data_IF_113161625070
#
_entry.id   IF_113161625070
#
_cell.length_a   1.000
_cell.length_b   1.000
_cell.length_c   1.000
_cell.angle_alpha   90.00
_cell.angle_beta   90.00
_cell.angle_gamma   90.00
#
_symmetry.space_group_name_H-M   'P 1'
#
loop_
_entity.id
_entity.type
_entity.pdbx_description
1 polymer ?
#
# COMPACT_ATOMS: atom_id res chain seq x y z
N UNK A 1 -13.81 32.01 14.14
CA UNK A 1 -12.83 30.56 14.26
C UNK A 1 -12.91 29.04 14.51
N UNK A 2 -14.88 28.97 13.68
CA UNK A 2 -15.16 27.50 13.64
C UNK A 2 -14.79 26.95 12.56
N UNK A 3 -14.43 27.57 11.07
CA UNK A 3 -13.81 26.89 9.89
C UNK A 3 -12.34 26.05 9.94
N UNK A 4 -11.59 26.15 10.86
CA UNK A 4 -10.63 25.43 10.64
C UNK A 4 -10.69 24.12 11.30
N UNK A 5 -11.47 23.96 12.43
CA UNK A 5 -12.16 22.42 12.72
C UNK A 5 -12.47 21.46 11.85
N UNK A 6 -13.35 22.01 11.43
CA UNK A 6 -13.71 20.86 10.30
C UNK A 6 -12.83 20.60 9.27
N UNK A 7 -12.16 21.07 8.63
CA UNK A 7 -11.03 20.69 7.59
C UNK A 7 -10.14 19.58 8.28
N UNK A 8 -9.85 19.81 9.58
CA UNK A 8 -8.83 18.22 9.88
C UNK A 8 -9.42 17.04 10.29
N UNK A 9 -10.79 17.45 10.17
CA UNK A 9 -11.67 15.78 10.51
C UNK A 9 -11.82 15.59 9.21
N UNK A 10 -12.03 13.68 9.17
CA UNK A 10 -12.84 13.19 8.02
C UNK A 10 -13.66 12.56 9.05
N UNK A 11 -14.97 12.43 8.33
CA UNK A 11 -15.98 12.14 9.22
C UNK A 11 -16.81 10.42 8.76
N UNK A 12 -16.95 10.25 9.44
CA UNK A 12 -16.91 8.28 9.56
C UNK A 12 -18.44 8.17 9.69
N UNK A 13 -19.65 8.51 10.24
CA UNK A 13 -20.45 8.31 10.35
C UNK A 13 -21.09 9.31 11.61
N UNK A 14 -22.76 8.33 12.41
CA UNK A 14 -23.12 8.93 13.58
C UNK A 14 -23.45 7.59 14.57
N UNK A 15 -23.28 8.35 15.81
CA UNK A 15 -23.09 7.51 17.07
C UNK A 15 -24.42 6.47 16.89
N UNK A 16 -25.06 5.58 17.51
CA UNK A 16 -26.40 5.24 17.36
C UNK A 16 -26.74 4.40 18.82
N UNK A 17 -25.88 5.32 20.00
CA UNK A 17 -25.92 4.98 21.35
C UNK A 17 -27.49 5.45 21.81
N UNK A 18 -28.45 5.46 22.66
CA UNK A 18 -29.67 5.85 23.28
C UNK A 18 -30.34 7.06 22.32
N UNK A 19 -30.37 6.50 20.62
CA UNK A 19 -30.97 6.91 19.76
C UNK A 19 -30.07 8.62 19.67
N UNK A 20 -29.07 8.87 20.21
CA UNK A 20 -28.07 10.05 19.56
C UNK A 20 -27.23 9.97 18.96
N UNK A 21 -28.20 10.39 17.37
CA UNK A 21 -27.07 10.24 16.22
C UNK A 21 -26.38 11.56 16.17
N UNK A 22 -25.13 11.21 16.81
CA UNK A 22 -24.54 12.58 16.88
C UNK A 22 -22.60 12.28 15.96
N UNK A 23 -23.33 12.99 14.94
CA UNK A 23 -21.99 13.06 13.93
C UNK A 23 -20.43 13.16 14.18
N UNK A 24 -19.79 12.23 14.09
CA UNK A 24 -18.48 11.57 14.26
C UNK A 24 -17.29 11.42 13.36
N UNK A 25 -16.40 11.65 13.63
CA UNK A 25 -14.89 11.34 12.38
C UNK A 25 -13.64 11.86 13.67
N UNK A 26 -13.12 11.03 12.57
CA UNK A 26 -11.24 10.57 12.65
C UNK A 26 -10.34 12.10 12.16
N UNK A 27 -9.83 12.71 13.55
CA UNK A 27 -8.58 14.09 13.05
C UNK A 27 -7.58 13.52 12.32
N UNK A 28 -7.31 14.19 11.40
CA UNK A 28 -5.66 14.50 10.66
C UNK A 28 -4.49 13.07 11.85
N UNK A 29 -4.19 14.06 12.23
CA UNK A 29 -3.26 13.11 12.99
C UNK A 29 -3.29 11.95 13.69
N UNK A 30 -4.63 11.66 14.11
CA UNK A 30 -4.73 9.93 14.30
C UNK A 30 -5.27 9.19 12.94
N UNK A 31 -5.56 9.54 12.36
CA UNK A 31 -5.49 8.93 10.54
C UNK A 31 -3.91 8.14 10.43
N UNK A 32 -3.25 9.24 10.89
CA UNK A 32 -1.70 8.41 10.86
C UNK A 32 -1.22 7.53 11.53
N UNK A 33 -2.37 7.01 12.60
CA UNK A 33 -1.93 5.76 13.36
C UNK A 33 -2.89 4.35 12.49
N UNK A 34 -2.93 4.43 11.10
CA UNK A 34 -3.93 3.43 10.28
C UNK A 34 -5.05 3.58 10.94
N UNK A 35 -5.61 2.68 9.80
CA UNK A 35 -7.32 2.33 9.88
C UNK A 35 -7.62 1.10 9.35
N UNK A 36 -8.20 0.32 10.06
CA UNK A 36 -8.37 -1.08 9.69
C UNK A 36 -9.63 -1.20 9.56
N UNK A 37 -10.13 -1.60 8.38
CA UNK A 37 -11.98 -2.28 8.07
C UNK A 37 -11.95 -3.70 7.48
N UNK A 38 -13.01 -4.24 8.47
CA UNK A 38 -13.17 -5.55 8.24
C UNK A 38 -14.81 -5.86 8.10
N UNK A 39 -15.16 -6.86 7.10
CA UNK A 39 -16.84 -6.97 7.07
C UNK A 39 -17.28 -7.69 5.35
N UNK A 40 -18.07 -8.48 5.50
CA UNK A 40 -18.24 -9.33 4.14
C UNK A 40 -18.49 -8.20 3.07
N UNK A 41 -18.47 -8.79 2.12
CA UNK A 41 -18.99 -8.25 0.83
C UNK A 41 -20.85 -7.30 1.15
N UNK A 42 -20.99 -6.12 0.36
CA UNK A 42 -21.80 -5.54 0.39
C UNK A 42 -22.57 -4.85 1.89
N UNK A 43 -21.40 -4.57 2.68
CA UNK A 43 -21.98 -4.35 3.83
C UNK A 43 -21.41 -2.70 4.06
N UNK A 44 -20.98 -2.34 3.19
CA UNK A 44 -20.68 -0.34 3.02
C UNK A 44 -19.38 -0.32 3.46
N UNK A 45 -18.28 -1.32 3.25
CA UNK A 45 -16.75 -1.14 3.24
C UNK A 45 -16.28 -0.06 2.37
N UNK A 46 -16.72 -0.11 0.97
CA UNK A 46 -16.23 0.34 -0.22
C UNK A 46 -16.91 1.68 -0.30
N UNK A 47 -17.91 1.85 0.34
CA UNK A 47 -18.87 3.24 0.46
C UNK A 47 -18.26 4.12 1.34
N UNK A 48 -18.16 3.62 2.93
CA UNK A 48 -17.46 4.16 3.83
C UNK A 48 -16.05 4.73 3.37
N UNK A 49 -15.15 3.86 2.57
CA UNK A 49 -13.49 4.56 2.05
C UNK A 49 -14.15 5.57 0.47
N UNK A 50 -15.15 5.08 -0.08
CA UNK A 50 -15.17 6.23 -1.19
C UNK A 50 -15.84 7.54 -0.78
N UNK A 51 -16.71 8.02 0.48
CA UNK A 51 -17.06 9.30 1.41
C UNK A 51 -15.63 9.70 2.02
N UNK A 52 -14.69 8.68 2.74
CA UNK A 52 -13.57 9.21 3.22
C UNK A 52 -12.67 9.86 2.27
N UNK A 53 -12.41 9.43 0.81
CA UNK A 53 -11.30 10.20 -0.24
C UNK A 53 -12.57 10.87 -0.84
N UNK A 54 -13.71 11.22 -1.21
CA UNK A 54 -14.54 12.49 -1.62
C UNK A 54 -14.23 13.39 -0.35
N UNK A 55 -14.18 13.15 0.95
CA UNK A 55 -13.97 14.49 1.82
C UNK A 55 -12.35 14.90 2.16
N UNK A 56 -11.53 13.90 1.59
CA UNK A 56 -10.04 14.44 1.23
C UNK A 56 -9.81 15.25 0.14
N UNK A 57 -10.56 14.97 -0.92
CA UNK A 57 -10.24 15.87 -2.24
C UNK A 57 -11.07 17.11 -1.74
N UNK A 58 -12.03 16.75 -1.39
CA UNK A 58 -12.85 18.13 -1.10
C UNK A 58 -12.31 19.36 0.07
N UNK A 59 -11.17 18.74 1.20
CA UNK A 59 -10.81 19.57 1.55
C UNK A 59 -9.00 19.84 1.27
N UNK A 60 -8.97 19.53 0.11
CA UNK A 60 -7.95 20.12 -0.72
C UNK A 60 -6.49 18.48 -0.16
N UNK A 61 -6.89 18.26 0.64
CA UNK A 61 -6.10 16.59 0.65
C UNK A 61 -5.68 15.63 -0.43
N UNK A 62 -4.19 15.92 -0.35
CA UNK A 62 -3.64 14.62 -1.12
C UNK A 62 -3.85 13.29 -1.04
N UNK A 63 -4.06 12.09 -1.57
CA UNK A 63 -4.82 10.90 -1.10
C UNK A 63 -4.15 9.78 -2.32
N UNK A 64 -3.90 8.53 -1.86
CA UNK A 64 -4.13 7.19 -2.74
C UNK A 64 -5.08 6.17 -2.66
N UNK A 65 -5.63 5.68 -4.01
CA UNK A 65 -6.31 4.70 -4.03
C UNK A 65 -6.05 3.59 -4.56
N UNK A 66 -5.61 1.78 -4.18
CA UNK A 66 -5.05 1.15 -4.89
C UNK A 66 -6.98 0.33 -4.75
N UNK A 67 -7.64 -0.24 -6.08
CA UNK A 67 -8.55 -0.72 -6.30
C UNK A 67 -8.50 -1.88 -7.13
N UNK A 68 -8.99 -2.89 -6.57
CA UNK A 68 -8.09 -4.64 -7.55
C UNK A 68 -9.85 -4.53 -8.06
N UNK A 69 -10.69 -4.09 -7.76
CA UNK A 69 -11.72 -3.88 -8.93
C UNK A 69 -12.06 -3.12 -9.94
N UNK A 70 -11.96 -1.87 -9.84
CA UNK A 70 -12.03 -0.82 -10.20
C UNK A 70 -13.11 0.15 -10.30
N UNK A 71 -14.43 -0.09 -9.91
CA UNK A 71 -15.58 -0.24 -9.62
C UNK A 71 -15.77 1.31 -8.23
N UNK A 72 -14.48 1.35 -7.45
CA UNK A 72 -14.18 2.44 -6.30
C UNK A 72 -13.34 3.50 -6.84
N UNK A 73 -12.21 2.84 -7.88
CA UNK A 73 -11.71 4.25 -8.16
C UNK A 73 -12.54 5.07 -9.59
N UNK A 74 -13.57 4.23 -10.59
CA UNK A 74 -14.34 4.79 -11.54
C UNK A 74 -15.56 5.63 -10.77
N UNK A 75 -16.22 5.68 -9.19
CA UNK A 75 -16.81 6.62 -8.11
C UNK A 75 -16.10 7.63 -8.29
N UNK A 76 -14.87 7.41 -7.57
CA UNK A 76 -14.33 8.61 -7.16
C UNK A 76 -13.88 9.48 -8.45
N UNK A 77 -13.26 8.95 -9.80
CA UNK A 77 -13.29 9.83 -10.42
C UNK A 77 -14.71 10.73 -11.22
N UNK A 78 -15.45 10.25 -11.23
CA UNK A 78 -16.48 10.85 -11.42
C UNK A 78 -17.33 12.00 -10.49
N UNK A 79 -16.87 11.79 -8.77
CA UNK A 79 -17.13 12.33 -8.05
C UNK A 79 -16.22 13.83 -7.91
N UNK A 80 -15.13 13.50 -8.87
CA UNK A 80 -14.02 14.57 -8.57
C UNK A 80 -14.59 15.95 -9.37
N UNK A 81 -14.50 17.18 -8.02
CA UNK A 81 -14.33 18.12 -8.48
C UNK A 81 -13.69 19.19 -9.67
N UNK A 82 -13.75 20.10 -10.18
CA UNK A 82 -13.59 20.66 -11.02
C UNK A 82 -12.28 21.18 -11.02
N UNK A 83 -12.43 21.98 -10.13
CA UNK A 83 -10.61 22.85 -9.35
C UNK A 83 -9.57 21.54 -8.75
N UNK A 84 -9.96 20.11 -8.82
CA UNK A 84 -8.86 19.55 -8.34
C UNK A 84 -8.47 18.51 -9.80
N UNK A 85 -9.18 18.42 -11.08
CA UNK A 85 -8.89 18.03 -12.23
C UNK A 85 -7.39 17.83 -12.39
N UNK A 86 -6.79 18.74 -12.43
CA UNK A 86 -5.08 18.85 -12.75
C UNK A 86 -4.75 18.42 -11.61
N UNK A 87 -5.09 17.79 -10.75
CA UNK A 87 -4.14 17.10 -8.96
C UNK A 87 -4.10 16.04 -9.07
N UNK A 88 -5.38 15.20 -10.59
CA UNK A 88 -5.02 13.74 -10.68
C UNK A 88 -4.40 13.17 -11.49
N UNK A 89 -3.66 11.77 -10.74
CA UNK A 89 -2.84 11.13 -11.57
C UNK A 89 -3.32 9.85 -11.33
N UNK A 90 -4.22 9.96 -12.78
CA UNK A 90 -5.10 8.13 -12.57
C UNK A 90 -4.17 6.84 -13.84
N UNK A 91 -3.67 6.06 -12.74
CA UNK A 91 -3.17 4.86 -13.38
C UNK A 91 -4.48 3.93 -13.61
N UNK A 92 -4.90 4.23 -15.22
CA UNK A 92 -5.94 3.30 -15.59
C UNK A 92 -5.32 2.19 -15.97
N UNK A 93 -5.34 0.98 -15.17
CA UNK A 93 -4.06 0.10 -15.61
C UNK A 93 -4.66 -0.89 -16.91
N UNK A 94 -6.07 -1.00 -16.81
CA UNK A 94 -6.58 -2.13 -18.34
C UNK A 94 -6.26 -1.32 -19.21
N UNK A 95 -6.51 0.02 -19.62
CA UNK A 95 -6.20 0.99 -20.70
C UNK A 95 -4.97 1.01 -21.35
N UNK A 96 -5.08 0.41 -22.37
CA UNK A 96 -4.41 0.38 -23.43
C UNK A 96 -3.62 1.65 -23.84
N UNK A 97 -4.05 2.38 -23.80
CA UNK A 97 -3.59 4.13 -24.07
C UNK A 97 -3.02 4.86 -22.49
N UNK A 98 -2.95 4.21 -21.93
CA UNK A 98 -2.28 4.53 -20.30
C UNK A 98 -0.51 5.20 -20.90
N UNK A 99 -0.23 6.24 -20.30
CA UNK A 99 1.08 7.04 -20.75
C UNK A 99 1.78 6.89 -19.75
N UNK A 100 0.98 6.85 -18.32
CA UNK A 100 2.21 6.72 -17.13
C UNK A 100 2.63 5.51 -16.45
N UNK A 101 3.67 5.52 -15.85
CA UNK A 101 4.63 4.49 -15.54
C UNK A 101 5.02 4.93 -13.72
N UNK A 102 5.50 4.26 -12.94
CA UNK A 102 5.91 4.21 -11.68
C UNK A 102 7.34 3.14 -12.13
N UNK A 103 8.10 3.77 -10.81
CA UNK A 103 9.22 2.80 -10.52
C UNK A 103 9.40 2.80 -9.57
N UNK A 104 9.64 0.89 -9.39
CA UNK A 104 9.72 0.50 -7.81
C UNK A 104 11.71 0.82 -7.38
N UNK A 105 12.95 1.00 -8.14
CA UNK A 105 13.51 0.97 -8.16
C UNK A 105 14.49 2.41 -8.26
N UNK A 106 13.51 3.67 -7.62
CA UNK A 106 14.12 4.78 -7.51
C UNK A 106 15.19 4.56 -6.18
N UNK A 107 15.74 5.37 -6.37
CA UNK A 107 17.27 5.99 -4.66
C UNK A 107 16.23 5.75 -3.75
N UNK A 108 16.67 5.24 -2.91
CA UNK A 108 16.43 5.62 -1.47
C UNK A 108 17.60 5.89 -0.62
N UNK A 109 17.07 6.29 0.96
CA UNK A 109 18.45 6.91 1.30
C UNK A 109 19.20 5.74 1.76
N UNK A 110 20.49 5.28 2.21
CA UNK A 110 21.10 4.56 2.34
C UNK A 110 20.30 3.03 3.63
N UNK A 111 20.00 3.85 4.92
CA UNK A 111 19.62 3.15 5.80
C UNK A 111 18.43 2.62 5.14
N UNK A 112 17.38 3.14 4.05
CA UNK A 112 16.01 2.58 4.18
C UNK A 112 16.23 1.17 3.41
N UNK A 113 17.48 0.98 2.64
CA UNK A 113 17.51 0.23 1.45
C UNK A 113 17.06 -1.53 1.21
N UNK A 114 17.68 -1.94 2.68
CA UNK A 114 17.46 -3.14 2.85
C UNK A 114 16.20 -3.82 3.37
N UNK A 115 15.33 -2.19 3.87
CA UNK A 115 13.79 -2.38 4.11
C UNK A 115 13.60 -2.48 2.76
N UNK A 116 13.61 -1.40 2.13
CA UNK A 116 12.58 -1.83 0.48
C UNK A 116 13.39 -2.80 -0.79
N UNK A 117 14.18 -3.35 -0.44
CA UNK A 117 14.90 -3.97 -0.95
C UNK A 117 14.09 -5.81 -0.81
N UNK A 118 13.79 -5.64 0.95
CA UNK A 118 12.87 -6.86 1.46
C UNK A 118 11.53 -6.62 1.32
N UNK A 119 10.80 -5.59 0.94
CA UNK A 119 9.79 -5.07 0.68
C UNK A 119 9.80 -5.50 -0.72
N UNK A 120 10.47 -5.20 -1.44
CA UNK A 120 10.42 -5.73 -3.49
C UNK A 120 10.61 -7.61 -3.19
N UNK A 121 11.51 -8.17 -2.45
CA UNK A 121 11.49 -9.43 -2.77
C UNK A 121 10.18 -9.90 -2.05
N UNK A 122 9.70 -9.61 -0.88
CA UNK A 122 8.44 -10.57 -0.66
C UNK A 122 7.51 -10.21 -1.70
N UNK A 123 7.33 -9.51 -2.46
CA UNK A 123 6.19 -9.55 -3.55
C UNK A 123 6.62 -10.22 -4.27
N UNK A 124 8.23 -10.61 -4.76
CA UNK A 124 8.77 -11.26 -5.82
C UNK A 124 8.65 -13.39 -4.96
N UNK A 125 8.64 -13.50 -3.85
CA UNK A 125 8.41 -14.19 -3.20
C UNK A 125 7.21 -15.03 -2.73
N UNK A 126 5.89 -13.92 -2.71
CA UNK A 126 4.54 -14.17 -2.62
C UNK A 126 4.27 -14.62 -4.30
N UNK A 127 4.97 -14.10 -4.88
CA UNK A 127 4.46 -14.52 -6.46
C UNK A 127 5.06 -16.01 -6.74
N UNK A 128 6.21 -15.96 -6.40
CA UNK A 128 6.51 -17.51 -6.96
C UNK A 128 6.82 -18.40 -6.15
N UNK A 129 6.44 -18.32 -5.00
CA UNK A 129 5.75 -19.13 -3.36
C UNK A 129 6.49 -21.00 -3.58
N UNK A 130 5.69 -21.17 -4.77
CA UNK A 130 6.27 -22.97 -5.04
C UNK A 130 7.64 -23.15 -5.44
N UNK A 131 8.25 -21.98 -5.97
CA UNK A 131 9.68 -22.04 -6.51
C UNK A 131 10.72 -20.90 -5.98
N UNK A 132 10.60 -20.50 -4.88
CA UNK A 132 11.21 -19.45 -4.45
C UNK A 132 12.17 -20.35 -3.41
N UNK A 133 13.55 -20.12 -3.14
CA UNK A 133 14.41 -21.09 -2.74
C UNK A 133 15.81 -19.96 -2.88
N UNK A 134 16.52 -20.15 -1.50
CA UNK A 134 17.55 -19.47 -0.71
C UNK A 134 18.40 -19.35 -1.70
N UNK A 135 19.21 -19.80 -2.69
CA UNK A 135 19.82 -19.24 -3.96
C UNK A 135 19.51 -18.12 -4.44
N UNK A 136 18.11 -18.18 -4.82
CA UNK A 136 17.43 -17.23 -5.66
C UNK A 136 17.08 -16.24 -5.22
N UNK A 137 16.61 -16.25 -3.99
CA UNK A 137 16.65 -14.76 -3.47
C UNK A 137 18.16 -13.89 -2.61
N UNK A 138 19.09 -14.92 -2.53
CA UNK A 138 20.16 -14.22 -2.31
C UNK A 138 21.00 -13.60 -3.56
N UNK A 139 20.48 -14.06 -4.50
CA UNK A 139 21.13 -13.32 -5.79
C UNK A 139 20.23 -12.30 -6.25
N UNK A 140 18.96 -12.39 -6.10
CA UNK A 140 18.18 -11.66 -6.43
C UNK A 140 18.40 -10.18 -5.23
N UNK A 141 18.23 -10.52 -4.05
CA UNK A 141 18.90 -9.25 -2.95
C UNK A 141 19.54 -9.12 -3.34
N UNK A 142 20.49 -9.43 -3.60
CA UNK A 142 21.99 -8.47 -4.23
C UNK A 142 21.83 -7.41 -5.49
N UNK A 143 21.46 -8.46 -6.29
CA UNK A 143 20.90 -7.77 -7.59
C UNK A 143 19.61 -6.41 -7.29
N UNK A 144 19.34 -6.30 -6.29
CA UNK A 144 18.04 -5.21 -6.07
C UNK A 144 18.95 -4.23 -5.18
N UNK A 145 19.28 -4.62 -4.27
CA UNK A 145 20.24 -3.68 -3.36
C UNK A 145 21.39 -3.41 -4.55
N UNK A 146 21.92 -3.30 -5.53
CA UNK A 146 22.91 -3.11 -6.06
C UNK A 146 21.95 -1.66 -6.76
N UNK A 147 20.90 -2.11 -7.72
CA UNK A 147 20.11 -1.23 -8.04
C UNK A 147 19.56 -0.15 -8.03
N UNK A 148 19.34 -0.19 -6.66
CA UNK A 148 18.85 0.94 -5.32
C UNK A 148 20.17 1.64 -5.19
N UNK A 149 20.98 1.61 -5.76
CA UNK A 149 22.34 2.35 -5.18
C UNK A 149 22.06 3.32 -6.66
N UNK A 150 21.71 2.71 -7.50
CA UNK A 150 22.08 3.83 -9.05
C UNK A 150 21.52 4.81 -8.97
N UNK A 151 22.04 5.91 -9.83
CA UNK A 151 21.05 7.12 -9.95
C UNK A 151 20.12 6.94 -10.72
N UNK A 152 19.80 6.02 -11.96
CA UNK A 152 18.54 5.48 -12.12
C UNK A 152 18.73 3.92 -12.96
N UNK A 153 17.83 3.41 -12.25
CA UNK A 153 17.68 1.67 -12.59
C UNK A 153 15.92 1.74 -12.89
N UNK A 154 15.60 0.17 -13.50
CA UNK A 154 14.52 -0.40 -13.73
C UNK A 154 14.36 -2.00 -12.86
N UNK A 155 13.43 -2.39 -12.94
CA UNK A 155 13.30 -3.87 -12.81
C UNK A 155 13.89 -4.19 -14.04
N UNK A 156 13.86 -3.74 -15.42
CA UNK A 156 14.47 -4.94 -16.62
C UNK A 156 15.80 -4.66 -15.95
N UNK A 157 16.59 -4.29 -15.13
CA UNK A 157 18.38 -3.96 -15.07
C UNK A 157 18.37 -5.01 -13.76
N UNK A 158 17.24 -5.79 -13.61
CA UNK A 158 17.88 -7.06 -12.90
C UNK A 158 18.44 -8.33 -13.82
N UNK A 159 18.04 -8.15 -15.01
CA UNK A 159 18.77 -9.04 -16.17
C UNK A 159 19.86 -8.81 -16.10
N UNK A 160 20.05 -7.26 -16.90
CA UNK A 160 21.47 -6.74 -17.55
C UNK A 160 22.68 -6.96 -16.44
N UNK A 161 22.10 -6.85 -14.72
CA UNK A 161 23.10 -6.80 -14.13
C UNK A 161 23.85 -8.04 -13.45
N UNK A 162 22.93 -9.26 -13.84
CA UNK A 162 23.10 -11.05 -13.87
C UNK A 162 24.00 -10.85 -15.13
N UNK A 163 23.47 -10.42 -16.01
CA UNK A 163 24.06 -11.28 -17.71
C UNK A 163 25.18 -10.42 -18.14
N UNK A 164 25.18 -9.12 -18.10
CA UNK A 164 26.00 -8.24 -18.81
C UNK A 164 27.19 -7.74 -17.92
N UNK A 165 28.52 -8.03 -18.61
CA UNK A 165 29.35 -7.66 -17.31
C UNK A 165 30.05 -6.00 -17.56
N UNK A 166 29.84 -5.53 -18.40
CA UNK A 166 30.24 -4.17 -18.55
C UNK A 166 29.15 -3.21 -17.64
N UNK A 167 27.46 -3.63 -17.81
CA UNK A 167 26.71 -3.19 -17.19
C UNK A 167 26.71 -3.09 -15.82
N UNK A 168 27.00 -4.48 -15.33
CA UNK A 168 27.84 -4.26 -13.80
C UNK A 168 28.94 -3.81 -13.56
N UNK A 169 29.97 -3.63 -13.93
CA UNK A 169 31.26 -3.04 -13.54
C UNK A 169 31.10 -1.43 -13.68
N UNK A 170 30.24 -1.05 -14.25
CA UNK A 170 29.55 0.51 -14.13
C UNK A 170 28.40 0.67 -12.59
N UNK A 171 28.15 -0.16 -12.74
CA UNK A 171 26.80 0.08 -11.62
C UNK A 171 27.69 -0.35 -10.41
N UNK A 172 28.88 -1.37 -10.24
CA UNK A 172 29.69 -1.42 -8.66
C UNK A 172 29.94 -0.34 -8.68
N UNK A 173 30.33 0.75 -9.40
CA UNK A 173 31.03 1.93 -8.99
C UNK A 173 30.04 3.05 -8.24
N UNK A 174 29.17 2.63 -8.30
CA UNK A 174 27.75 3.44 -7.42
C UNK A 174 27.85 2.70 -5.87
N UNK A 175 27.33 1.45 -6.01
CA UNK A 175 27.39 0.98 -4.68
C UNK A 175 28.33 1.14 -3.54
N UNK A 176 27.85 1.08 -2.52
CA UNK A 176 28.09 1.79 -1.06
C UNK A 176 28.12 0.47 -0.13
N UNK A 177 27.48 -0.32 0.04
CA UNK A 177 27.71 -1.27 0.44
C UNK A 177 29.06 -2.02 0.20
N UNK A 178 30.04 -2.66 1.38
CA UNK A 178 31.04 -3.02 1.12
C UNK A 178 30.77 -4.75 0.95
N UNK A 179 30.02 -5.40 1.45
CA UNK A 179 28.76 -6.63 1.74
C UNK A 179 28.49 -6.94 0.17
N UNK A 180 27.84 -5.66 0.02
CA UNK A 180 26.94 -5.63 -1.78
C UNK A 180 28.40 -5.87 -2.78
N UNK A 181 29.16 -5.34 -2.27
CA UNK A 181 31.15 -5.42 -3.50
C UNK A 181 31.61 -6.89 -2.93
N UNK A 182 31.17 -7.31 -2.39
CA UNK A 182 31.80 -8.85 -1.95
C UNK A 182 31.06 -9.67 -2.41
N UNK A 183 30.33 -9.59 -2.36
CA UNK A 183 29.04 -10.76 -3.40
C UNK A 183 29.49 -10.42 -4.85
N UNK A 184 29.47 -9.50 -5.38
CA UNK A 184 29.73 -9.52 -6.98
C UNK A 184 31.55 -9.86 -7.14
N UNK A 185 32.25 -9.63 -6.18
CA UNK A 185 33.78 -9.77 -6.43
C UNK A 185 34.28 -11.17 -5.95
N UNK A 186 33.45 -11.91 -5.44
CA UNK A 186 33.87 -12.71 -4.73
C UNK A 186 32.66 -14.21 -5.19
N UNK A 187 31.68 -13.88 -4.41
CA UNK A 187 30.73 -15.32 -4.27
C UNK A 187 29.84 -15.22 -5.69
N UNK A 188 29.79 -14.21 -6.32
CA UNK A 188 29.15 -14.64 -7.56
C UNK A 188 29.50 -14.92 -8.90
N UNK A 189 30.60 -15.20 -8.87
CA UNK A 189 32.20 -15.60 -9.79
C UNK A 189 32.07 -16.97 -9.53
N UNK A 190 31.42 -17.85 -8.30
CA UNK A 190 31.30 -19.26 -8.07
C UNK A 190 30.11 -19.45 -9.05
N UNK A 191 28.85 -18.63 -8.65
CA UNK A 191 27.78 -18.96 -9.65
C UNK A 191 28.14 -19.46 -10.48
N UNK A 192 27.56 -20.64 -11.47
CA UNK A 192 27.43 -21.39 -13.02
C UNK A 192 25.58 -20.81 -13.13
N UNK A 193 25.81 -20.31 -14.82
CA UNK A 193 25.04 -19.85 -15.75
C UNK A 193 23.13 -21.22 -15.03
N UNK A 194 23.56 -22.05 -15.09
CA UNK A 194 22.24 -22.98 -14.36
C UNK A 194 21.55 -22.14 -12.76
N UNK A 195 22.32 -21.51 -11.94
CA UNK A 195 22.08 -21.17 -10.98
C UNK A 195 21.36 -19.87 -11.56
N UNK A 196 21.69 -19.02 -12.44
CA UNK A 196 21.41 -17.48 -12.60
C UNK A 196 19.66 -17.61 -13.42
N UNK A 197 19.24 -19.17 -14.65
CA UNK A 197 18.16 -19.33 -14.77
C UNK A 197 16.65 -19.59 -13.75
N UNK A 198 17.01 -19.53 -13.00
CA UNK A 198 15.66 -19.53 -11.77
C UNK A 198 15.17 -17.56 -11.74
N UNK A 199 16.34 -16.98 -11.55
CA UNK A 199 16.09 -15.54 -11.51
C UNK A 199 15.61 -14.98 -12.82
N UNK A 200 16.09 -15.62 -13.86
CA UNK A 200 16.24 -15.09 -15.39
C UNK A 200 14.86 -15.33 -15.81
N UNK A 201 14.77 -16.89 -15.85
CA UNK A 201 12.71 -17.20 -16.03
C UNK A 201 12.03 -16.52 -15.44
N UNK A 202 11.75 -16.10 -14.25
CA UNK A 202 11.21 -15.22 -13.12
C UNK A 202 10.83 -14.24 -14.00
N UNK A 203 11.77 -13.47 -13.87
CA UNK A 203 11.76 -11.96 -14.12
C UNK A 203 12.19 -11.75 -15.34
N UNK A 204 12.44 -12.33 -16.21
CA UNK A 204 11.87 -12.85 -17.57
C UNK A 204 10.38 -12.75 -17.89
N UNK A 205 9.98 -13.68 -17.53
CA UNK A 205 8.59 -14.10 -17.79
C UNK A 205 7.99 -12.81 -17.42
N UNK A 206 7.81 -12.25 -16.37
CA UNK A 206 6.83 -11.04 -15.75
C UNK A 206 7.16 -10.06 -16.72
N UNK A 207 8.69 -9.41 -17.43
CA UNK A 207 8.62 -8.61 -18.02
C UNK A 207 7.82 -9.02 -19.19
N UNK A 208 7.62 -10.24 -19.60
CA UNK A 208 7.00 -10.32 -21.29
C UNK A 208 5.53 -9.87 -21.11
N UNK A 209 4.93 -9.42 -19.93
CA UNK A 209 3.96 -9.36 -20.03
C UNK A 209 3.71 -8.27 -20.43
N UNK A 210 2.81 -8.06 -21.31
CA UNK A 210 2.84 -6.50 -21.70
C UNK A 210 1.94 -5.35 -21.23
N UNK A 211 1.33 -5.71 -19.92
CA UNK A 211 0.97 -4.82 -19.06
C UNK A 211 1.68 -4.19 -17.95
N UNK A 212 2.78 -5.45 -17.40
CA UNK A 212 3.48 -5.21 -16.64
C UNK A 212 4.81 -4.44 -17.20
N UNK A 213 5.12 -4.13 -18.30
CA UNK A 213 6.25 -3.81 -19.40
C UNK A 213 6.08 -2.35 -19.52
N UNK A 214 4.96 -1.98 -19.68
CA UNK A 214 3.97 -0.50 -20.19
C UNK A 214 3.80 0.25 -19.23
N UNK A 215 3.83 -0.71 -18.02
CA UNK A 215 3.51 -0.22 -16.59
C UNK A 215 4.96 0.77 -15.91
N UNK A 216 5.58 -0.27 -15.61
CA UNK A 216 7.11 0.03 -15.03
C UNK A 216 8.17 0.36 -16.33
N UNK A 217 8.14 0.53 -17.04
CA UNK A 217 9.59 0.22 -18.29
C UNK A 217 9.23 1.27 -19.78
N UNK A 218 8.00 0.93 -20.07
CA UNK A 218 7.80 1.15 -21.75
C UNK A 218 6.75 2.52 -21.80
N UNK A 219 6.65 2.66 -21.20
CA UNK A 219 5.65 4.42 -20.82
C UNK A 219 6.21 5.56 -20.67
N UNK A 220 5.81 6.78 -21.44
CA UNK A 220 7.09 7.67 -21.62
C UNK A 220 6.71 8.99 -20.04
N UNK A 221 5.69 8.61 -19.45
CA UNK A 221 5.60 9.37 -17.96
C UNK A 221 5.60 8.99 -16.92
N UNK A 222 7.20 8.96 -16.41
CA UNK A 222 7.13 8.53 -15.21
C UNK A 222 6.63 9.90 -13.96
N UNK A 223 5.91 8.96 -13.48
CA UNK A 223 5.16 9.56 -12.01
C UNK A 223 5.97 9.14 -10.96
N UNK A 224 6.25 11.09 -10.37
CA UNK A 224 7.21 11.01 -9.05
C UNK A 224 5.88 10.68 -7.59
N UNK A 225 5.69 9.57 -6.89
CA UNK A 225 5.22 9.35 -6.15
C UNK A 225 5.51 10.13 -4.66
N UNK A 226 6.67 11.02 -4.61
CA UNK A 226 7.14 11.94 -3.97
C UNK A 226 6.85 13.08 -3.90
N UNK A 227 6.60 13.10 -5.08
CA UNK A 227 6.20 14.58 -5.50
C UNK A 227 4.72 14.78 -5.39
N UNK A 228 3.97 13.57 -5.96
CA UNK A 228 2.67 13.34 -5.78
C UNK A 228 1.63 13.73 -4.00
N UNK A 229 2.61 13.20 -3.55
CA UNK A 229 2.65 13.34 -1.75
C UNK A 229 2.79 14.42 -1.60
N UNK A 230 4.12 15.24 -1.99
CA UNK A 230 4.02 17.01 -1.57
C UNK A 230 3.00 17.41 -2.08
N UNK A 231 3.04 17.19 -3.56
CA UNK A 231 1.98 18.56 -3.86
C UNK A 231 0.38 17.85 -3.72
N UNK A 232 0.27 17.47 -2.83
CA UNK A 232 -1.03 16.81 -2.30
C UNK A 232 -1.77 16.13 -4.04
N UNK A 233 -1.42 15.55 -4.51
CA UNK A 233 -2.37 15.06 -5.54
C UNK A 233 -3.16 14.23 -5.41
N UNK A 234 -3.89 13.50 -6.01
CA UNK A 234 -5.04 12.18 -6.05
C UNK A 234 -4.55 11.04 -7.03
N UNK A 235 -3.83 10.46 -6.27
CA UNK A 235 -3.43 9.34 -7.12
C UNK A 235 -4.42 8.12 -7.02
N UNK A 236 -5.49 7.49 -7.86
CA UNK A 236 -5.83 6.83 -8.36
C UNK A 236 -5.28 5.72 -9.14
N UNK A 237 -5.51 4.19 -8.28
CA UNK A 237 -5.28 3.39 -9.86
C UNK A 237 -5.61 2.05 -9.65
N UNK A 238 -6.41 2.32 -10.95
CA UNK A 238 -7.59 1.23 -10.95
C UNK A 238 -6.50 -0.13 -11.80
N UNK A 239 -6.62 -1.37 -10.60
CA UNK A 239 -6.14 -2.82 -11.26
C UNK A 239 -6.74 -3.74 -10.98
N UNK A 240 -8.33 -3.52 -11.89
CA UNK A 240 -9.46 -4.40 -12.26
C UNK A 240 -8.47 -5.82 -12.44
N UNK A 241 -8.64 -6.93 -11.82
CA UNK A 241 -7.93 -7.98 -12.13
C UNK A 241 -9.06 -8.85 -13.06
N UNK A 242 -10.30 -8.31 -13.06
CA UNK A 242 -11.36 -8.86 -14.30
C UNK A 242 -10.86 -8.31 -15.35
N UNK A 243 -9.91 -7.52 -15.65
CA UNK A 243 -9.21 -7.05 -17.26
C UNK A 243 -7.75 -7.35 -17.22
N UNK A 244 -7.04 -7.33 -16.11
CA UNK A 244 -5.36 -7.60 -16.37
C UNK A 244 -5.06 -8.73 -15.76
N UNK A 245 -5.77 -9.38 -15.63
CA UNK A 245 -5.41 -10.89 -14.66
C UNK A 245 -5.11 -10.43 -13.21
N UNK A 246 -5.49 -11.51 -12.38
CA UNK A 246 -5.06 -11.46 -10.53
C UNK A 246 -3.69 -11.12 -10.61
N UNK A 247 -2.94 -12.11 -11.48
CA UNK A 247 -0.82 -12.21 -11.21
C UNK A 247 -0.80 -11.02 -11.40
N UNK A 248 -1.27 -9.92 -12.09
CA UNK A 248 -0.66 -9.07 -12.81
C UNK A 248 -1.03 -7.76 -12.01
N UNK A 249 -2.53 -7.42 -11.38
CA UNK A 249 -3.34 -6.72 -10.50
C UNK A 249 -2.25 -6.84 -9.09
N UNK A 250 -2.17 -8.00 -8.90
CA UNK A 250 -1.21 -8.56 -7.48
C UNK A 250 0.39 -8.04 -7.41
N UNK A 251 0.80 -8.01 -8.79
CA UNK A 251 2.23 -7.33 -8.78
C UNK A 251 2.36 -6.21 -8.94
N UNK A 252 1.81 -5.40 -10.09
CA UNK A 252 1.45 -4.21 -9.72
C UNK A 252 0.81 -3.38 -8.29
N UNK A 253 0.10 -4.06 -7.81
CA UNK A 253 -0.47 -2.93 -6.96
C UNK A 253 0.77 -3.64 -5.50
N UNK A 254 1.44 -4.59 -5.44
CA UNK A 254 2.48 -5.05 -4.34
C UNK A 254 3.30 -3.46 -4.49
N UNK A 255 3.92 -4.02 -5.57
CA UNK A 255 4.92 -2.82 -6.26
C UNK A 255 4.93 -1.64 -5.94
N UNK A 256 4.10 -1.26 -6.37
CA UNK A 256 3.05 0.15 -5.87
C UNK A 256 2.76 0.18 -4.47
N UNK A 257 2.55 -0.12 -3.38
CA UNK A 257 2.31 -0.04 -2.20
C UNK A 257 3.96 0.17 -1.47
N UNK A 258 4.54 -0.49 -2.27
CA UNK A 258 6.09 -0.63 -2.19
C UNK A 258 6.80 0.48 -2.58
N UNK A 259 6.78 0.91 -3.22
CA UNK A 259 6.95 2.44 -3.85
C UNK A 259 6.24 3.60 -3.27
N UNK A 260 5.35 3.29 -2.96
CA UNK A 260 4.66 4.43 -1.68
C UNK A 260 5.37 4.13 -0.40
N UNK A 261 5.70 3.59 0.18
CA UNK A 261 6.48 2.97 1.17
C UNK A 261 7.87 3.87 0.85
N UNK A 262 8.52 3.65 0.22
CA UNK A 262 9.69 4.11 -0.74
C UNK A 262 9.77 5.65 -0.60
N UNK A 263 9.03 5.64 -1.61
CA UNK A 263 8.74 7.60 -1.68
C UNK A 263 8.59 8.28 -0.32
N UNK A 264 7.73 7.60 0.86
CA UNK A 264 7.54 8.22 1.64
C UNK A 264 8.73 8.04 3.15
N UNK A 265 9.48 7.05 2.56
CA UNK A 265 10.85 7.18 3.31
C UNK A 265 11.93 8.07 2.65
N UNK A 266 11.88 8.41 1.44
CA UNK A 266 12.86 9.32 0.85
C UNK A 266 12.66 10.99 2.02
N UNK A 267 11.12 11.47 2.34
CA UNK A 267 11.24 12.40 3.07
C UNK A 267 11.90 12.80 4.54
N UNK A 268 13.00 11.78 4.36
CA UNK A 268 14.01 11.98 5.69
C UNK A 268 14.58 13.14 5.35
N UNK A 269 14.59 13.90 3.84
CA UNK A 269 15.17 15.26 3.94
C UNK A 269 14.77 16.22 4.07
N UNK A 270 13.60 16.55 4.73
CA UNK A 270 12.70 17.18 4.91
C UNK A 270 12.33 17.01 6.61
N UNK A 271 12.18 18.11 7.38
CA UNK A 271 11.26 18.38 8.74
C UNK A 271 10.31 17.96 8.52
N UNK A 272 9.69 17.02 9.64
CA UNK A 272 8.97 16.46 9.89
C UNK A 272 7.66 17.61 9.84
N UNK A 273 7.87 18.64 10.28
CA UNK A 273 7.12 19.77 10.64
C UNK A 273 6.21 19.97 9.02
N UNK A 274 7.18 20.35 8.47
CA UNK A 274 6.83 20.43 6.82
C UNK A 274 6.21 19.45 5.71
N UNK A 275 6.55 18.36 6.29
CA UNK A 275 5.93 17.20 5.67
C UNK A 275 4.47 17.04 5.76
N UNK A 276 3.57 17.33 4.35
CA UNK A 276 2.15 16.97 4.21
C UNK A 276 1.40 15.81 4.76
N UNK A 277 0.74 15.30 5.25
CA UNK A 277 -0.31 14.10 5.56
C UNK A 277 -0.82 13.92 3.92
N UNK A 278 -0.71 12.46 3.75
CA UNK A 278 -1.02 11.83 2.72
C UNK A 278 -1.59 10.55 3.45
N UNK A 279 -2.84 10.40 2.95
CA UNK A 279 -3.87 9.58 2.76
C UNK A 279 -3.72 8.10 2.34
N UNK A 280 -3.27 7.01 2.48
CA UNK A 280 -3.24 5.75 1.43
C UNK A 280 -4.52 4.65 1.93
N UNK A 281 -5.62 4.74 0.25
CA UNK A 281 -6.27 3.50 0.52
C UNK A 281 -6.46 2.74 -0.35
N UNK A 282 -6.46 1.35 0.88
CA UNK A 282 -6.70 0.01 -0.52
C UNK A 282 -7.83 -0.81 0.03
N UNK A 283 -8.79 -0.96 -1.17
CA UNK A 283 -9.86 -1.91 -1.12
C UNK A 283 -8.99 -3.32 -1.13
N UNK A 284 -9.62 -4.52 -0.81
CA UNK A 284 -9.07 -5.95 -0.18
C UNK A 284 -7.44 -5.79 -0.06
N UNK A 285 -7.13 -5.34 0.47
CA UNK A 285 -5.90 -5.22 1.15
C UNK A 285 -4.97 -6.38 1.04
N UNK A 286 -5.67 -7.29 1.51
CA UNK A 286 -4.71 -9.27 1.15
C UNK A 286 -3.95 -9.13 -0.16
N UNK A 287 -4.59 -8.73 -1.36
CA UNK A 287 -4.03 -8.70 -2.64
C UNK A 287 -2.91 -7.90 -2.62
N UNK A 288 -2.55 -7.00 -1.47
CA UNK A 288 -1.05 -6.22 -1.99
C UNK A 288 -0.40 -6.35 -0.30
N UNK A 289 -0.44 -7.24 0.46
CA UNK A 289 0.70 -7.36 1.84
C UNK A 289 1.25 -8.28 1.50
N UNK A 290 2.30 -7.41 2.21
CA UNK A 290 3.53 -8.78 2.60
C UNK A 290 4.00 -8.45 3.76
N UNK A 291 4.88 -9.44 4.04
CA UNK A 291 5.64 -9.14 5.99
C UNK A 291 6.39 -8.08 5.95
N UNK A 292 6.72 -7.62 4.89
CA UNK A 292 7.76 -6.43 5.19
C UNK A 292 6.68 -5.15 4.73
N UNK A 293 6.22 -4.80 4.14
CA UNK A 293 5.17 -3.85 3.78
C UNK A 293 4.18 -3.70 5.55
N UNK A 294 4.16 -4.58 6.33
CA UNK A 294 3.82 -4.54 7.76
C UNK A 294 4.59 -3.93 8.72
N UNK A 295 6.06 -4.51 8.22
CA UNK A 295 7.18 -3.57 9.26
C UNK A 295 7.27 -2.70 8.89
N UNK A 296 6.72 -2.41 7.99
CA UNK A 296 7.37 -0.66 7.26
C UNK A 296 6.25 0.09 7.77
N UNK A 297 4.70 0.39 8.14
CA UNK A 297 3.87 0.72 9.17
C UNK A 297 3.86 1.70 10.14
N UNK A 298 4.80 0.98 10.52
CA UNK A 298 4.94 1.67 12.46
C UNK A 298 6.40 3.04 11.70
N UNK A 299 6.79 2.69 10.74
CA UNK A 299 7.74 3.70 10.01
C UNK A 299 6.85 4.72 9.56
N UNK A 300 5.51 4.62 8.51
CA UNK A 300 4.96 5.25 7.71
C UNK A 300 4.39 6.89 8.69
N UNK A 301 3.87 6.56 9.84
CA UNK A 301 3.42 7.64 10.45
C UNK A 301 4.91 9.11 10.58
N UNK A 302 5.74 8.48 10.85
CA UNK A 302 7.11 9.27 11.15
C UNK A 302 6.95 10.37 10.00
N UNK A 303 6.68 9.54 8.34
CA UNK A 303 7.05 10.29 7.24
C UNK A 303 5.55 11.05 6.72
N UNK A 304 4.70 11.11 7.75
CA UNK A 304 2.85 11.72 7.29
C UNK A 304 2.58 10.86 6.62
N UNK A 305 2.11 9.54 5.92
CA UNK A 305 1.30 8.82 5.76
C UNK A 305 0.78 8.22 6.44
N UNK A 306 -0.38 8.18 6.09
CA UNK A 306 -1.59 7.30 7.09
C UNK A 306 -2.26 6.03 5.98
N UNK A 307 -2.54 5.13 6.41
CA UNK A 307 -3.44 3.65 5.98
C UNK A 307 -4.32 3.78 5.70
N UNK A 308 -5.39 3.68 4.89
CA UNK A 308 -6.76 3.08 5.50
C UNK A 308 -6.90 1.53 4.42
N UNK A 309 -6.78 0.43 5.38
CA UNK A 309 -7.10 -1.07 4.39
C UNK A 309 -8.07 -1.20 5.27
N UNK A 310 -9.01 -2.25 3.97
CA UNK A 310 -9.99 -3.06 3.83
C UNK A 310 -10.32 -4.24 3.99
N UNK A 311 -10.73 -5.48 4.05
CA UNK A 311 -10.83 -6.72 3.45
C UNK A 311 -12.04 -7.27 4.32
N UNK A 312 -12.09 -8.77 3.83
CA UNK A 312 -13.57 -9.38 4.06
C UNK A 312 -13.51 -10.14 5.08
N UNK A 313 -12.32 -11.04 4.98
CA UNK A 313 -12.11 -11.55 6.86
C UNK A 313 -10.90 -11.94 6.62
N UNK A 314 -10.45 -12.16 7.94
CA UNK A 314 -9.30 -12.27 8.35
C UNK A 314 -8.18 -13.62 7.60
N UNK A 315 -8.66 -14.71 7.51
CA UNK A 315 -8.06 -15.83 7.31
C UNK A 315 -7.15 -15.35 5.35
N UNK A 316 -7.48 -14.37 5.06
CA UNK A 316 -7.25 -13.91 3.70
C UNK A 316 -5.56 -13.54 3.85
N UNK A 317 -5.86 -13.30 5.40
CA UNK A 317 -4.04 -12.72 5.77
C UNK A 317 -3.53 -13.90 6.33
N UNK A 318 -2.35 -14.06 5.70
CA UNK A 318 -1.28 -14.76 7.00
C UNK A 318 -1.10 -14.47 8.19
N UNK A 319 -0.69 -15.05 9.24
CA UNK A 319 -0.89 -15.03 10.84
C UNK A 319 -0.20 -13.80 11.34
N UNK A 320 1.34 -14.22 10.67
CA UNK A 320 1.92 -12.83 11.03
C UNK A 320 1.76 -11.29 10.77
N UNK A 321 0.67 -10.94 9.10
CA UNK A 321 0.22 -10.12 8.92
C UNK A 321 -0.59 -9.86 9.77
N UNK A 322 -1.66 -10.62 10.07
CA UNK A 322 -2.59 -10.36 11.12
C UNK A 322 -2.62 -9.62 11.98
N UNK A 323 -1.26 -10.64 12.82
CA UNK A 323 -1.49 -9.95 14.47
C UNK A 323 -0.55 -8.47 13.82
N UNK A 324 0.48 -8.61 13.13
CA UNK A 324 1.13 -6.77 13.13
C UNK A 324 0.02 -5.69 12.21
N UNK A 325 -0.96 -6.64 11.58
CA UNK A 325 -2.24 -5.04 11.60
C UNK A 325 -2.54 -5.02 12.66
N UNK A 326 -3.08 -5.99 13.37
CA UNK A 326 -4.24 -5.54 14.91
C UNK A 326 -3.06 -4.68 16.07
N UNK A 327 -1.95 -4.85 16.05
CA UNK A 327 -0.97 -4.39 16.46
C UNK A 327 -0.55 -3.04 16.32
N UNK A 328 -0.42 -2.40 14.82
CA UNK A 328 0.21 -1.40 14.50
C UNK A 328 -1.48 -0.63 14.14
N UNK A 329 -2.74 -0.83 13.92
CA UNK A 329 -3.61 0.48 13.44
C UNK A 329 -4.07 0.96 14.70
N UNK A 330 -4.19 1.96 14.77
CA UNK A 330 -5.01 3.11 15.90
C UNK A 330 -6.59 3.10 15.95
N UNK A 331 -6.96 2.60 14.64
CA UNK A 331 -8.51 2.84 14.47
C UNK A 331 -8.98 0.98 13.99
N UNK A 332 -9.69 0.68 14.08
CA UNK A 332 -10.87 -0.68 14.21
C UNK A 332 -12.23 -0.23 13.91
N UNK A 333 -12.35 -0.78 12.34
CA UNK A 333 -13.61 -0.60 12.23
C UNK A 333 -14.45 -1.79 11.50
N UNK A 334 -15.33 -2.43 12.25
CA UNK A 334 -16.04 -4.00 11.91
C UNK A 334 -17.23 -3.63 11.46
N UNK A 335 -17.82 -4.02 10.23
CA UNK A 335 -18.99 -4.46 9.71
C UNK A 335 -19.22 -5.48 10.43
N UNK A 336 -20.64 -6.11 9.54
CA UNK A 336 -20.90 -7.63 9.69
C UNK A 336 -19.78 -8.53 9.12
N UNK A 337 -19.70 -9.39 9.81
CA UNK A 337 -18.51 -10.76 9.93
C UNK A 337 -19.11 -11.90 9.90
N UNK A 338 -18.37 -13.03 9.67
CA UNK A 338 -18.44 -14.39 9.68
C UNK A 338 -17.89 -14.69 11.28
N UNK A 339 -17.99 -15.83 11.80
CA UNK A 339 -18.21 -16.35 12.98
C UNK A 339 -16.84 -16.56 13.49
N UNK A 340 -15.75 -16.96 12.81
CA UNK A 340 -14.32 -17.00 13.41
C UNK A 340 -13.86 -15.41 13.19
N UNK A 341 -14.10 -14.57 12.70
CA UNK A 341 -13.58 -13.26 12.66
C UNK A 341 -14.34 -12.60 13.81
N UNK A 342 -15.38 -13.33 13.80
CA UNK A 342 -16.52 -12.09 15.16
C UNK A 342 -15.60 -12.47 16.68
N UNK A 343 -15.24 -14.07 16.86
CA UNK A 343 -14.58 -14.12 17.81
C UNK A 343 -12.94 -13.25 18.51
N UNK A 344 -12.41 -13.20 17.01
CA UNK A 344 -11.66 -12.42 17.59
C UNK A 344 -11.75 -10.41 17.67
N UNK A 345 -12.70 -10.11 16.84
CA UNK A 345 -13.06 -8.55 17.13
C UNK A 345 -13.81 -8.63 17.85
N UNK A 346 -14.75 -9.61 19.05
CA UNK A 346 -15.52 -9.72 20.27
C UNK A 346 -14.19 -9.50 21.34
N UNK A 347 -13.03 -10.23 20.88
CA UNK A 347 -11.54 -10.06 21.85
C UNK A 347 -10.78 -8.70 22.22
N UNK A 348 -11.01 -7.93 20.98
CA UNK A 348 -10.32 -6.60 20.20
C UNK A 348 -11.68 -5.62 20.77
N UNK A 349 -13.02 -6.27 20.81
CA UNK A 349 -14.09 -4.96 21.26
C UNK A 349 -14.57 -5.02 22.92
N UNK A 350 -13.91 -6.23 23.81
CA UNK A 350 -14.62 -6.37 25.00
C UNK A 350 -14.42 -5.18 25.68
N UNK A 351 -15.18 -5.40 27.01
CA UNK A 351 -16.03 -5.87 27.32
C UNK A 351 -17.36 -5.45 26.20
N UNK A 352 -17.69 -4.66 25.21
CA UNK A 352 -18.68 -3.85 24.74
C UNK A 352 -19.81 -4.81 23.89
N UNK A 353 -18.74 -5.12 23.38
CA UNK A 353 -19.55 -6.37 22.23
C UNK A 353 -18.92 -7.67 22.24
N UNK A 354 -20.25 -8.58 21.92
CA UNK A 354 -20.01 -9.80 22.02
C UNK A 354 -20.07 -10.75 20.40
N UNK A 355 -19.53 -12.12 20.24
CA UNK A 355 -19.98 -12.68 19.05
C UNK A 355 -20.99 -12.21 17.94
N UNK A 356 -22.19 -12.72 18.82
CA UNK A 356 -23.60 -12.51 18.19
C UNK A 356 -23.60 -10.95 17.89
N UNK A 357 -23.29 -9.96 18.22
CA UNK A 357 -23.48 -8.77 17.68
C UNK A 357 -22.80 -8.33 16.03
N UNK A 358 -21.68 -9.12 16.03
CA UNK A 358 -21.10 -8.77 14.84
C UNK A 358 -21.39 -9.76 13.96
N UNK A 359 -22.41 -10.90 13.99
CA UNK A 359 -22.70 -11.75 12.92
C UNK A 359 -24.08 -11.28 12.47
N UNK A 360 -24.86 -10.69 13.37
CA UNK A 360 -25.83 -10.21 13.10
C UNK A 360 -26.40 -8.66 12.54
N UNK A 361 -25.37 -7.87 12.72
CA UNK A 361 -25.02 -6.53 12.67
C UNK A 361 -25.52 -6.09 10.86
N UNK A 362 -26.47 -5.08 11.42
CA UNK A 362 -27.07 -4.72 9.56
C UNK A 362 -26.14 -3.90 8.96
N UNK A 363 -25.93 -3.65 7.16
CA UNK A 363 -25.71 -3.08 6.50
C UNK A 363 -25.29 -1.67 6.80
N UNK A 364 -24.61 -1.08 6.78
CA UNK A 364 -24.49 0.16 6.98
C UNK A 364 -23.38 0.49 8.43
N UNK A 365 -24.63 -0.86 9.13
CA UNK A 365 -23.47 -0.36 10.76
C UNK A 365 -22.50 -0.62 10.72
N UNK A 366 -22.06 -0.41 11.87
CA UNK A 366 -20.20 -0.77 12.15
C UNK A 366 -20.33 -0.83 14.04
N UNK A 367 -19.89 -1.33 13.92
CA UNK A 367 -19.11 -0.80 15.58
C UNK A 367 -17.41 -0.94 15.51
N UNK A 368 -16.89 0.36 16.14
CA UNK A 368 -15.51 0.71 16.00
C UNK A 368 -14.92 0.70 17.94
N UNK A 369 -13.36 0.94 17.27
CA UNK A 369 -12.68 1.38 18.55
C UNK A 369 -11.61 2.11 17.64
N UNK A 370 -11.86 3.74 17.79
CA UNK A 370 -11.63 4.93 17.21
C UNK A 370 -10.22 5.72 18.13
N UNK A 371 -9.39 5.75 17.49
CA UNK A 371 -8.13 6.54 17.69
C UNK A 371 -8.68 8.61 18.25
N UNK A 372 -8.73 8.71 19.18
CA UNK A 372 -8.94 10.10 19.45
C UNK A 372 -7.90 10.65 20.32
N UNK A 373 -7.06 11.94 19.82
CA UNK A 373 -6.23 12.27 20.35
C UNK A 373 -5.25 11.44 20.78
N UNK A 374 -4.69 10.43 19.83
CA UNK A 374 -3.51 9.62 20.49
C UNK A 374 -4.02 8.06 21.23
N UNK A 375 -5.12 8.17 21.79
CA UNK A 375 -5.66 6.95 22.47
C UNK A 375 -6.52 6.34 22.06
N UNK A 376 -6.76 5.31 22.29
CA UNK A 376 -8.00 4.46 21.57
C UNK A 376 -9.25 4.69 22.81
N UNK A 377 -9.94 4.74 21.83
CA UNK A 377 -11.46 5.18 22.81
C UNK A 377 -12.24 4.15 23.03
N UNK A 378 -12.92 3.48 24.01
CA UNK A 378 -14.06 2.55 24.12
C UNK A 378 -14.63 1.72 23.11
N UNK A 379 -14.59 0.81 22.51
CA UNK A 379 -15.92 0.66 21.61
C UNK A 379 -17.10 0.93 21.67
N UNK A 380 -17.52 1.52 20.51
CA UNK A 380 -19.41 2.02 19.87
C UNK A 380 -19.81 1.43 18.75
N UNK A 381 -20.71 1.08 19.31
CA UNK A 381 -21.97 1.21 17.71
C UNK A 381 -21.91 2.99 16.72
N UNK A 382 -22.20 2.68 15.72
CA UNK A 382 -22.27 3.30 14.60
C UNK A 382 -23.82 3.33 12.60
N UNK A 383 -23.66 4.15 12.74
CA UNK A 383 -23.72 3.62 11.50
C UNK A 383 -23.21 5.38 10.40
N UNK A 384 -22.34 4.49 9.49
CA UNK A 384 -21.52 5.19 8.37
C UNK A 384 -22.96 5.97 7.38
N UNK A 385 -22.21 7.49 7.45
CA UNK A 385 -22.78 8.37 6.64
C UNK A 385 -22.62 8.07 5.21
N UNK A 386 -23.40 7.72 4.35
CA UNK A 386 -23.30 7.40 2.89
C UNK A 386 -23.69 8.75 2.39
#
# INVERSE_FOLDING_TARGET
MQGNSDIEITYIGKTTYRNQQRRFGIRQADRLMHTYMIGKTGTGKSTLIESMIIQDIQAGRGCCLLDPHGDLVEKVVKALPGNRKDDLIYFNIPDSGLKLKYNPFRRVSPEKRSLVASGILDVFSKLWDSAWGVKLEHILRHAILTLLDQPKASIADIVEILLNKDFRTEALKHVKSESVKKFWKREFKEYHKYDLLPVLNKIGGMLVHPVIKRVLIDNPEEVSLRKAMDEKKIVLVNLSKGHVGADVSHILGALFITSIASASFSRVDSNEENRVPFMVYTDEFHNFTTLSLIGMFSELRKFKVGMTMAHQYMAQLDSNIKSAVLGNVGTIISFRIGTEDSMLMAKEMYPEFDVEDFINLPNYKIYLKLMIDGKPSRPFSAMTTI
#
